data_IF_103582833071
#
_entry.id   IF_103582833071
#
_cell.length_a   1.000
_cell.length_b   1.000
_cell.length_c   1.000
_cell.angle_alpha   90.00
_cell.angle_beta   90.00
_cell.angle_gamma   90.00
#
_symmetry.space_group_name_H-M   'P 1'
#
loop_
_entity.id
_entity.type
_entity.pdbx_description
1 polymer ?
#
# COMPACT_ATOMS: atom_id res chain seq x y z
N UNK A 1 -49.97 -50.58 -38.43
CA UNK A 1 -50.12 -49.40 -37.04
C UNK A 1 -49.13 -49.85 -36.24
N UNK A 2 -49.54 -50.83 -35.27
CA UNK A 2 -49.45 -51.06 -34.09
C UNK A 2 -47.93 -52.37 -33.99
N UNK A 3 -47.12 -52.68 -35.64
CA UNK A 3 -45.90 -52.59 -35.65
C UNK A 3 -45.12 -51.39 -35.91
N UNK A 4 -45.43 -50.18 -36.10
CA UNK A 4 -44.39 -49.14 -36.26
C UNK A 4 -44.53 -48.96 -35.38
N UNK A 5 -45.64 -48.69 -34.92
CA UNK A 5 -45.57 -47.96 -32.89
C UNK A 5 -44.36 -48.29 -31.65
N UNK A 6 -44.27 -49.74 -31.90
CA UNK A 6 -43.64 -50.40 -31.09
C UNK A 6 -42.11 -50.44 -31.52
N UNK A 7 -41.95 -50.04 -32.80
CA UNK A 7 -40.41 -49.78 -33.44
C UNK A 7 -40.51 -49.01 -32.86
N UNK A 8 -40.90 -47.44 -33.15
CA UNK A 8 -40.65 -45.95 -32.59
C UNK A 8 -40.04 -46.07 -30.73
N UNK A 9 -41.26 -47.04 -30.41
CA UNK A 9 -40.97 -47.17 -29.19
C UNK A 9 -39.40 -47.56 -28.54
N UNK A 10 -39.03 -48.69 -29.28
CA UNK A 10 -38.10 -49.55 -29.03
C UNK A 10 -36.46 -48.50 -29.14
N UNK A 11 -37.14 -47.81 -30.28
CA UNK A 11 -35.66 -46.88 -30.99
C UNK A 11 -35.76 -45.36 -29.79
N UNK A 12 -37.04 -45.09 -28.90
CA UNK A 12 -36.45 -44.40 -28.01
C UNK A 12 -36.16 -44.70 -26.79
N UNK A 13 -36.53 -46.01 -26.47
CA UNK A 13 -36.01 -46.76 -25.12
C UNK A 13 -34.28 -47.11 -25.33
N UNK A 14 -33.51 -46.86 -26.82
CA UNK A 14 -32.26 -46.95 -27.02
C UNK A 14 -31.55 -45.61 -27.17
N UNK A 15 -32.11 -44.42 -27.07
CA UNK A 15 -32.07 -42.98 -26.71
C UNK A 15 -31.64 -42.97 -25.54
N UNK A 16 -32.35 -43.64 -24.69
CA UNK A 16 -32.18 -43.41 -23.05
C UNK A 16 -30.97 -44.05 -22.66
N UNK A 17 -30.54 -44.75 -23.01
CA UNK A 17 -29.60 -46.26 -22.39
C UNK A 17 -28.34 -45.66 -22.48
N UNK A 18 -28.06 -44.02 -23.33
CA UNK A 18 -26.53 -43.40 -23.23
C UNK A 18 -26.28 -42.72 -22.55
N UNK A 19 -26.96 -42.34 -21.04
CA UNK A 19 -26.85 -41.42 -20.50
C UNK A 19 -26.37 -41.62 -19.23
N UNK A 20 -26.23 -42.52 -18.25
CA UNK A 20 -25.91 -43.05 -17.00
C UNK A 20 -25.05 -42.37 -16.11
N UNK A 21 -25.04 -41.39 -15.56
CA UNK A 21 -24.36 -40.36 -14.80
C UNK A 21 -23.98 -41.65 -13.53
N UNK A 22 -22.56 -41.62 -13.28
CA UNK A 22 -21.93 -42.28 -12.36
C UNK A 22 -21.27 -41.27 -11.26
N UNK A 23 -20.80 -41.72 -10.06
CA UNK A 23 -20.85 -41.54 -9.20
C UNK A 23 -18.69 -41.72 -9.28
N UNK A 24 -18.32 -40.57 -9.57
CA UNK A 24 -16.55 -40.74 -9.95
C UNK A 24 -16.29 -39.96 -8.66
N UNK A 25 -15.36 -40.73 -7.81
CA UNK A 25 -14.75 -40.26 -7.02
C UNK A 25 -12.83 -40.86 -7.44
N UNK A 26 -12.63 -39.80 -6.47
CA UNK A 26 -10.84 -39.42 -7.21
C UNK A 26 -9.98 -38.16 -5.89
N UNK A 27 -8.75 -38.37 -6.72
CA UNK A 27 -8.09 -37.65 -5.55
C UNK A 27 -6.76 -37.27 -6.48
N UNK A 28 -6.59 -35.52 -6.39
CA UNK A 28 -5.78 -34.70 -7.36
C UNK A 28 -4.14 -34.49 -6.57
N UNK A 29 -2.90 -34.97 -7.07
CA UNK A 29 -2.36 -34.74 -6.31
C UNK A 29 -1.26 -34.02 -7.54
N UNK A 30 0.31 -33.51 -6.83
CA UNK A 30 0.86 -32.90 -7.43
C UNK A 30 1.58 -33.86 -8.30
N UNK A 31 2.58 -33.32 -8.67
CA UNK A 31 3.74 -34.15 -9.65
C UNK A 31 4.85 -35.03 -8.84
N UNK A 32 4.95 -34.54 -7.28
CA UNK A 32 5.52 -35.37 -6.24
C UNK A 32 5.25 -36.04 -5.61
N UNK A 33 4.12 -36.19 -5.81
CA UNK A 33 2.90 -37.00 -4.63
C UNK A 33 2.04 -36.67 -3.97
N UNK A 34 1.83 -35.39 -3.52
CA UNK A 34 1.57 -34.58 -2.45
C UNK A 34 0.02 -34.04 -3.14
N UNK A 35 -1.28 -34.28 -2.07
CA UNK A 35 -2.10 -34.01 -2.41
C UNK A 35 -2.49 -32.48 -2.51
N UNK A 36 -3.08 -32.43 -3.73
CA UNK A 36 -3.78 -30.72 -3.91
C UNK A 36 -4.85 -30.38 -3.39
N UNK A 37 -5.23 -29.53 -2.14
CA UNK A 37 -5.94 -29.26 -1.34
C UNK A 37 -6.89 -28.17 -2.48
N UNK A 38 -8.38 -28.47 -1.95
CA UNK A 38 -9.34 -27.53 -2.87
C UNK A 38 -9.25 -27.37 -4.39
N UNK A 39 -8.80 -28.07 -5.07
CA UNK A 39 -8.63 -28.05 -6.39
C UNK A 39 -10.50 -28.43 -6.83
N UNK A 40 -10.56 -27.65 -8.37
CA UNK A 40 -11.94 -27.26 -8.31
C UNK A 40 -11.70 -28.21 -9.92
N UNK A 41 -13.06 -29.45 -9.75
CA UNK A 41 -13.09 -30.58 -10.67
C UNK A 41 -14.35 -30.30 -10.87
N UNK A 42 -14.20 -29.91 -12.79
CA UNK A 42 -15.43 -29.56 -13.95
C UNK A 42 -16.02 -30.78 -14.65
N UNK A 43 -16.86 -31.12 -14.90
CA UNK A 43 -17.42 -31.76 -16.24
C UNK A 43 -17.09 -30.68 -17.28
N UNK A 44 -16.59 -31.04 -18.48
CA UNK A 44 -16.33 -30.20 -19.42
C UNK A 44 -17.85 -30.10 -20.04
N UNK A 45 -18.08 -28.61 -20.42
CA UNK A 45 -19.37 -28.47 -20.81
C UNK A 45 -20.72 -28.40 -20.10
N UNK A 46 -20.85 -28.58 -18.86
CA UNK A 46 -21.76 -28.87 -17.83
C UNK A 46 -21.10 -27.88 -16.85
N UNK A 47 -22.76 -27.69 -16.07
CA UNK A 47 -22.47 -26.87 -14.67
C UNK A 47 -21.74 -27.71 -13.81
N UNK A 48 -21.84 -29.10 -14.12
CA UNK A 48 -21.58 -29.47 -12.76
C UNK A 48 -19.71 -29.14 -12.09
N UNK A 49 -19.38 -29.16 -10.83
CA UNK A 49 -18.55 -28.77 -10.64
C UNK A 49 -18.47 -28.81 -9.12
N UNK A 50 -17.29 -29.07 -8.77
CA UNK A 50 -16.97 -29.86 -7.03
C UNK A 50 -15.92 -29.14 -6.69
N UNK A 51 -15.83 -28.86 -5.55
CA UNK A 51 -14.23 -28.69 -4.62
C UNK A 51 -13.54 -29.92 -4.29
N UNK A 52 -12.30 -30.15 -4.34
CA UNK A 52 -11.57 -31.26 -3.76
C UNK A 52 -11.71 -31.03 -1.68
N UNK A 53 -11.30 -31.69 -1.02
CA UNK A 53 -10.91 -31.62 0.10
C UNK A 53 -9.92 -31.31 0.67
N UNK A 54 -9.41 -31.09 1.88
CA UNK A 54 -8.00 -30.93 2.40
C UNK A 54 -6.80 -31.65 2.18
N UNK A 55 -7.37 -32.92 1.78
CA UNK A 55 -6.80 -34.32 1.20
C UNK A 55 -6.80 -34.42 -0.44
N UNK A 56 -7.56 -33.33 -0.78
CA UNK A 56 -7.29 -33.80 -2.56
C UNK A 56 -8.66 -34.73 -2.94
N UNK A 57 -9.74 -35.20 -1.84
CA UNK A 57 -10.00 -36.05 -2.68
C UNK A 57 -11.74 -35.12 -2.94
N UNK A 58 -12.14 -35.76 -4.03
CA UNK A 58 -13.27 -35.24 -4.73
C UNK A 58 -14.12 -36.27 -5.34
N UNK A 59 -15.88 -36.13 -5.19
CA UNK A 59 -16.89 -37.25 -5.66
C UNK A 59 -17.45 -36.18 -7.18
N UNK A 60 -18.02 -36.46 -7.90
CA UNK A 60 -18.29 -35.99 -8.83
C UNK A 60 -19.44 -36.81 -9.74
N UNK A 61 -20.64 -36.34 -10.33
CA UNK A 61 -21.17 -37.04 -11.18
C UNK A 61 -20.97 -37.00 -12.15
N UNK A 62 -20.31 -38.09 -13.56
CA UNK A 62 -20.12 -37.61 -14.75
C UNK A 62 -20.18 -39.14 -15.54
N UNK A 63 -20.79 -39.06 -16.34
CA UNK A 63 -20.74 -40.08 -17.17
C UNK A 63 -19.33 -40.46 -17.85
N UNK A 64 -19.40 -42.23 -18.15
CA UNK A 64 -18.20 -42.74 -19.12
C UNK A 64 -18.05 -42.14 -20.14
N UNK A 65 -16.69 -41.70 -20.29
CA UNK A 65 -16.28 -40.84 -21.83
C UNK A 65 -16.25 -39.29 -21.24
N UNK A 66 -16.95 -38.76 -20.45
CA UNK A 66 -17.12 -37.51 -19.94
C UNK A 66 -15.44 -36.58 -19.48
N UNK A 67 -15.15 -35.42 -19.89
CA UNK A 67 -14.02 -35.03 -19.89
C UNK A 67 -14.00 -34.14 -18.52
N UNK A 68 -13.37 -34.44 -17.59
CA UNK A 68 -13.18 -33.49 -16.27
C UNK A 68 -11.90 -32.43 -16.64
N UNK A 69 -12.69 -31.00 -16.25
CA UNK A 69 -11.02 -30.31 -16.22
C UNK A 69 -11.25 -30.31 -14.72
N UNK A 70 -9.90 -29.66 -13.92
CA UNK A 70 -9.15 -29.33 -13.00
C UNK A 70 -7.93 -28.42 -12.94
N UNK A 71 -8.71 -27.45 -11.99
CA UNK A 71 -7.61 -26.29 -11.78
C UNK A 71 -7.53 -25.76 -10.32
N UNK A 72 -6.55 -25.75 -9.77
CA UNK A 72 -6.11 -25.18 -8.42
C UNK A 72 -4.72 -24.05 -8.69
N UNK A 73 -4.95 -23.77 -7.99
CA UNK A 73 -3.81 -21.95 -7.72
C UNK A 73 -2.62 -22.69 -7.65
N UNK A 74 -1.46 -22.08 -8.73
CA UNK A 74 -0.32 -22.65 -9.11
C UNK A 74 -0.36 -23.46 -9.78
N UNK A 75 -1.03 -24.12 -10.09
CA UNK A 75 -0.79 -25.91 -11.25
C UNK A 75 -1.80 -25.40 -12.68
N UNK A 76 -0.95 -26.11 -13.52
CA UNK A 76 -1.74 -26.00 -14.81
C UNK A 76 -2.63 -26.78 -14.70
N UNK A 77 -3.96 -26.40 -15.59
CA UNK A 77 -4.86 -26.72 -15.67
C UNK A 77 -5.07 -28.41 -16.74
N UNK A 78 -5.12 -29.35 -16.17
CA UNK A 78 -5.45 -30.27 -16.56
C UNK A 78 -6.53 -31.19 -16.88
N UNK A 79 -6.44 -32.03 -18.14
CA UNK A 79 -8.34 -32.74 -18.51
C UNK A 79 -7.61 -33.74 -18.38
N UNK A 80 -8.75 -34.53 -17.95
CA UNK A 80 -9.15 -36.49 -17.57
C UNK A 80 -10.02 -36.65 -17.97
N UNK A 81 -9.93 -38.08 -18.55
CA UNK A 81 -11.75 -38.51 -19.45
C UNK A 81 -11.97 -39.86 -18.41
N UNK A 82 -13.30 -39.72 -17.91
CA UNK A 82 -13.50 -40.60 -17.09
C UNK A 82 -13.49 -42.21 -17.81
N UNK A 83 -13.20 -42.81 -17.17
CA UNK A 83 -13.25 -44.43 -17.84
C UNK A 83 -13.87 -45.57 -17.17
N UNK A 84 -13.49 -46.41 -17.39
CA UNK A 84 -15.10 -47.72 -16.78
C UNK A 84 -14.72 -47.37 -14.93
N UNK A 85 -13.44 -47.27 -14.52
CA UNK A 85 -13.22 -46.94 -13.03
C UNK A 85 -13.95 -45.91 -12.58
N UNK A 86 -14.87 -46.15 -11.55
CA UNK A 86 -15.07 -45.07 -10.39
C UNK A 86 -14.15 -44.45 -9.91
N UNK A 87 -13.22 -44.77 -9.53
CA UNK A 87 -11.81 -44.17 -8.62
C UNK A 87 -11.14 -44.15 -9.56
N UNK A 88 -10.57 -42.65 -9.53
CA UNK A 88 -9.48 -41.89 -10.20
C UNK A 88 -8.36 -40.85 -10.02
N UNK A 89 -7.11 -41.20 -9.79
CA UNK A 89 -6.20 -40.30 -9.34
C UNK A 89 -5.82 -39.82 -10.77
N UNK A 90 -5.84 -37.87 -10.18
CA UNK A 90 -5.68 -36.75 -11.11
C UNK A 90 -4.17 -36.21 -10.60
N UNK A 91 -3.24 -36.43 -11.26
CA UNK A 91 -1.91 -35.66 -11.13
C UNK A 91 -1.58 -33.81 -12.17
N UNK A 92 -1.21 -33.28 -11.02
CA UNK A 92 -1.38 -31.99 -11.83
C UNK A 92 -0.07 -31.73 -11.93
N UNK A 93 0.13 -31.12 -12.77
CA UNK A 93 1.92 -29.92 -12.65
C UNK A 93 2.19 -28.93 -12.34
N UNK A 94 2.86 -28.11 -11.66
CA UNK A 94 3.14 -26.71 -11.25
C UNK A 94 3.38 -26.27 -12.52
N UNK A 95 2.68 -25.21 -12.21
CA UNK A 95 2.50 -24.13 -13.56
C UNK A 95 4.06 -23.42 -12.74
N UNK A 96 5.44 -22.87 -13.59
CA UNK A 96 6.11 -22.26 -13.72
C UNK A 96 5.63 -20.94 -13.14
N UNK A 97 6.16 -20.27 -12.24
CA UNK A 97 5.75 -19.02 -11.16
C UNK A 97 4.97 -18.27 -11.91
N UNK A 98 3.42 -17.62 -11.74
CA UNK A 98 2.36 -16.90 -11.60
C UNK A 98 3.40 -16.20 -12.75
N UNK A 99 3.40 -15.34 -14.15
CA UNK A 99 3.94 -14.52 -14.69
C UNK A 99 3.69 -12.85 -13.62
N UNK A 100 3.91 -12.75 -13.00
CA UNK A 100 4.09 -11.15 -12.43
C UNK A 100 3.64 -10.00 -13.48
N UNK A 101 2.14 -10.02 -13.92
CA UNK A 101 1.51 -8.87 -14.98
C UNK A 101 1.53 -7.76 -14.05
N UNK A 102 2.37 -6.49 -15.31
CA UNK A 102 2.43 -5.25 -14.40
C UNK A 102 2.07 -4.11 -15.32
N UNK A 103 0.96 -3.56 -14.62
CA UNK A 103 0.45 -2.46 -15.67
C UNK A 103 1.16 -1.07 -16.59
N UNK A 104 1.85 -1.54 -17.31
CA UNK A 104 2.39 -0.44 -17.96
C UNK A 104 1.75 1.24 -18.34
N UNK A 105 1.87 1.84 -19.25
CA UNK A 105 1.53 3.13 -19.28
C UNK A 105 0.31 2.86 -20.32
N UNK A 106 -1.16 3.95 -20.19
CA UNK A 106 -2.02 3.39 -20.86
C UNK A 106 -2.99 2.77 -20.46
N UNK A 107 -2.60 1.84 -19.35
CA UNK A 107 -3.59 0.37 -18.92
C UNK A 107 -3.20 -1.11 -19.66
N UNK A 108 -1.97 -1.02 -20.36
CA UNK A 108 -1.32 -2.11 -21.26
C UNK A 108 -0.88 -2.86 -20.16
N UNK A 109 -1.06 -4.25 -19.74
CA UNK A 109 -0.57 -4.95 -19.14
C UNK A 109 0.33 -5.51 -19.96
N UNK A 110 1.29 -5.87 -19.28
CA UNK A 110 3.06 -6.96 -20.07
C UNK A 110 2.85 -7.81 -18.84
N UNK A 111 3.72 -9.04 -19.03
CA UNK A 111 4.66 -9.85 -17.82
C UNK A 111 5.43 -8.98 -17.92
N UNK A 112 6.21 -8.94 -16.66
CA UNK A 112 7.29 -8.04 -15.97
C UNK A 112 8.89 -8.53 -16.78
N UNK A 113 8.88 -9.89 -17.23
CA UNK A 113 10.08 -9.91 -17.98
C UNK A 113 10.22 -10.06 -19.28
N UNK A 114 9.05 -9.69 -20.05
CA UNK A 114 9.32 -9.19 -21.05
C UNK A 114 9.78 -7.58 -21.26
N UNK A 115 9.63 -6.68 -20.30
CA UNK A 115 10.06 -5.42 -20.17
C UNK A 115 11.43 -5.32 -20.53
N UNK A 116 11.90 -4.43 -21.19
CA UNK A 116 13.46 -3.72 -21.46
C UNK A 116 13.83 -2.75 -20.43
N UNK A 117 12.66 -2.44 -18.91
CA UNK A 117 13.15 -1.66 -18.15
C UNK A 117 12.40 -1.82 -16.66
N UNK A 118 13.56 -1.82 -15.48
CA UNK A 118 12.70 -1.63 -13.96
C UNK A 118 11.58 -1.31 -14.29
N UNK A 119 10.55 -1.33 -13.53
CA UNK A 119 9.25 -1.55 -13.45
C UNK A 119 8.83 -2.70 -12.03
N UNK A 120 8.00 -1.84 -11.00
CA UNK A 120 7.52 -2.43 -9.93
C UNK A 120 6.28 -2.11 -9.59
N UNK A 121 5.54 -3.18 -9.52
CA UNK A 121 4.09 -3.12 -9.03
C UNK A 121 3.85 -3.58 -7.38
N UNK A 122 3.14 -2.71 -6.93
CA UNK A 122 2.63 -2.69 -5.57
C UNK A 122 1.23 -2.67 -5.77
N UNK A 123 0.37 -3.62 -4.88
CA UNK A 123 -0.85 -4.00 -5.19
C UNK A 123 -1.77 -3.22 -3.88
N UNK A 124 -3.01 -3.28 -4.14
CA UNK A 124 -3.52 -2.26 -3.17
C UNK A 124 -4.48 -2.81 -1.93
N UNK A 125 -3.80 -4.03 -1.79
CA UNK A 125 -3.64 -4.80 -0.28
C UNK A 125 -2.46 -4.73 0.42
N UNK A 126 -1.14 -4.17 -0.41
CA UNK A 126 -0.08 -3.64 0.38
C UNK A 126 -0.29 -2.53 0.86
N UNK A 127 -0.54 -1.76 -0.01
CA UNK A 127 -0.93 -0.57 0.79
C UNK A 127 -2.00 0.14 1.80
N UNK A 128 -2.97 -1.08 1.89
CA UNK A 128 -3.90 -1.22 3.29
C UNK A 128 -3.20 -1.66 4.45
N UNK A 129 -2.44 -2.88 4.19
CA UNK A 129 -2.30 -3.33 5.37
C UNK A 129 -1.58 -2.50 6.37
N UNK A 130 -0.86 -1.28 6.14
CA UNK A 130 -1.00 -0.27 7.47
C UNK A 130 -1.40 1.15 6.95
N UNK A 131 -2.21 1.32 7.56
CA UNK A 131 -3.80 2.52 7.34
C UNK A 131 -2.18 3.65 7.59
N UNK A 132 -2.33 4.36 5.79
CA UNK A 132 -1.82 5.24 6.35
C UNK A 132 -2.66 6.17 5.79
N UNK A 133 -2.66 8.01 5.91
CA UNK A 133 -3.84 8.68 5.28
C UNK A 133 -2.97 9.01 3.99
N UNK A 134 -2.31 8.72 3.22
CA UNK A 134 -2.22 8.27 1.75
C UNK A 134 -1.59 7.65 1.16
N UNK A 135 -1.83 7.40 -0.21
CA UNK A 135 -1.26 6.21 -0.62
C UNK A 135 0.40 6.13 -0.88
N UNK A 136 0.80 7.09 -0.88
CA UNK A 136 2.45 7.62 -1.20
C UNK A 136 2.99 7.20 -0.07
N UNK A 137 2.65 7.42 0.93
CA UNK A 137 3.23 7.26 2.46
C UNK A 137 3.48 5.35 2.57
N UNK A 138 2.11 4.76 1.91
CA UNK A 138 2.55 3.55 1.96
C UNK A 138 3.51 2.95 1.40
N UNK A 139 3.89 3.64 0.18
CA UNK A 139 5.24 2.85 -0.80
C UNK A 139 6.27 2.98 -0.32
N UNK A 140 6.31 3.81 1.08
CA UNK A 140 7.74 3.98 2.04
C UNK A 140 8.52 2.78 2.27
N UNK A 141 9.56 1.88 1.84
CA UNK A 141 10.44 1.07 1.58
C UNK A 141 9.70 -0.19 1.38
N UNK A 142 8.98 -0.23 0.43
CA UNK A 142 8.29 -1.44 -0.67
C UNK A 142 8.67 -0.91 -1.68
N UNK A 143 9.21 0.10 -2.43
CA UNK A 143 9.86 -0.03 -3.51
C UNK A 143 10.97 0.80 -3.97
N UNK A 144 11.90 -0.17 -4.62
CA UNK A 144 13.91 0.25 -4.33
C UNK A 144 14.04 1.45 -4.73
N UNK A 145 14.68 2.10 -4.70
CA UNK A 145 14.70 3.88 -5.19
C UNK A 145 13.90 4.89 -5.26
N UNK A 146 12.48 4.21 -4.44
CA UNK A 146 11.79 5.41 -4.20
C UNK A 146 11.98 6.15 -2.70
N UNK A 147 12.23 7.97 -2.80
CA UNK A 147 12.19 8.11 -1.87
C UNK A 147 10.67 9.02 -1.42
N UNK A 148 10.57 8.76 -0.30
CA UNK A 148 8.68 9.80 0.27
C UNK A 148 9.28 10.28 1.29
N UNK A 149 9.45 12.27 1.05
CA UNK A 149 9.44 12.54 1.85
C UNK A 149 7.92 13.22 2.26
N UNK A 150 7.93 12.79 3.51
CA UNK A 150 5.78 13.10 4.36
C UNK A 150 5.88 14.35 5.21
N UNK A 151 5.12 14.99 4.92
CA UNK A 151 5.21 16.11 5.72
C UNK A 151 4.49 15.45 7.26
N UNK A 152 4.85 16.05 8.61
CA UNK A 152 4.10 15.37 9.63
C UNK A 152 3.32 16.20 10.32
N UNK A 153 2.66 16.89 8.59
CA UNK A 153 0.80 17.90 9.65
C UNK A 153 -0.14 16.60 8.56
N UNK A 154 -1.10 16.70 9.73
CA UNK A 154 -1.93 16.09 8.74
C UNK A 154 -2.75 17.00 7.46
N UNK A 155 -2.84 16.19 6.35
CA UNK A 155 -2.79 16.97 5.02
C UNK A 155 -1.91 17.82 3.90
N UNK A 156 -0.06 17.64 4.37
CA UNK A 156 0.55 18.11 4.40
C UNK A 156 1.31 17.72 3.01
N UNK A 157 2.04 17.83 2.32
CA UNK A 157 2.39 17.32 0.66
C UNK A 157 3.19 16.50 0.97
N UNK A 158 3.50 15.73 0.16
CA UNK A 158 4.07 14.73 -0.14
C UNK A 158 4.93 14.60 -1.45
N UNK A 159 6.37 14.47 -1.28
CA UNK A 159 6.88 14.35 -2.24
C UNK A 159 7.58 13.05 -2.36
N UNK A 160 7.46 12.83 -3.49
CA UNK A 160 7.62 11.47 -4.70
C UNK A 160 9.12 11.85 -5.25
N UNK A 161 9.71 11.34 -4.61
CA UNK A 161 11.42 11.32 -5.51
C UNK A 161 12.09 10.04 -5.62
N UNK A 162 12.44 9.96 -6.81
CA UNK A 162 13.15 8.39 -7.73
C UNK A 162 13.90 8.79 -8.76
N UNK A 163 14.75 7.93 -7.28
CA UNK A 163 16.24 8.11 -7.97
C UNK A 163 17.26 8.93 -7.28
N UNK A 164 16.88 9.50 -6.55
CA UNK A 164 17.17 10.67 -6.64
C UNK A 164 16.96 11.90 -6.74
N UNK A 165 17.44 13.23 -6.59
CA UNK A 165 17.26 14.49 -7.06
C UNK A 165 18.20 14.73 -8.57
N UNK A 166 17.30 15.13 -9.42
CA UNK A 166 18.44 15.25 -10.72
C UNK A 166 18.10 17.17 -11.01
N UNK A 167 17.53 17.80 -10.71
CA UNK A 167 17.14 19.60 -10.27
C UNK A 167 17.89 19.97 -9.11
N UNK A 168 18.62 20.92 -9.34
CA UNK A 168 19.43 21.59 -7.99
C UNK A 168 18.13 22.51 -7.62
N UNK A 169 17.20 23.51 -8.63
CA UNK A 169 16.36 24.66 -8.26
C UNK A 169 14.67 24.32 -8.86
N UNK A 170 14.53 22.94 -9.80
CA UNK A 170 13.76 22.57 -10.30
C UNK A 170 12.70 21.87 -9.72
N UNK A 171 11.76 21.25 -10.46
CA UNK A 171 10.91 20.02 -9.92
C UNK A 171 11.47 18.51 -9.84
N UNK A 172 11.58 17.53 -8.74
CA UNK A 172 12.08 16.25 -8.55
C UNK A 172 11.04 15.37 -8.01
N UNK A 173 10.12 15.71 -8.25
CA UNK A 173 9.10 14.93 -7.79
C UNK A 173 8.54 13.69 -9.55
N UNK A 174 8.11 12.32 -9.01
CA UNK A 174 7.80 11.86 -10.29
C UNK A 174 6.37 12.32 -10.65
N UNK A 175 6.23 12.28 -11.94
CA UNK A 175 4.95 12.21 -12.16
C UNK A 175 3.94 11.50 -11.54
N UNK A 176 2.80 11.82 -10.91
CA UNK A 176 1.83 10.84 -10.92
C UNK A 176 0.96 11.04 -11.74
N UNK A 177 0.25 9.69 -12.19
CA UNK A 177 -0.31 9.33 -13.29
C UNK A 177 -1.93 8.36 -12.45
N UNK A 178 -3.30 9.07 -12.98
CA UNK A 178 -4.15 8.18 -12.56
C UNK A 178 -5.38 7.51 -13.76
N UNK A 179 -5.74 6.12 -13.66
CA UNK A 179 -5.96 5.76 -14.85
C UNK A 179 -5.77 5.58 -16.38
N UNK A 180 -4.48 6.52 -16.61
CA UNK A 180 -3.98 6.98 -17.54
C UNK A 180 -3.40 8.67 -17.44
N UNK A 181 -4.67 9.16 -17.28
CA UNK A 181 -4.45 10.46 -16.80
C UNK A 181 -3.28 11.61 -15.79
N UNK A 182 -2.19 12.23 -16.54
CA UNK A 182 -1.37 12.95 -15.70
C UNK A 182 -2.24 13.79 -14.28
N UNK A 183 -1.95 13.47 -13.07
CA UNK A 183 -2.86 13.86 -12.38
C UNK A 183 -1.60 15.32 -11.90
N UNK A 184 -1.99 16.66 -11.52
CA UNK A 184 -0.87 17.92 -11.10
C UNK A 184 -0.87 18.19 -9.74
N UNK A 185 0.70 17.42 -9.59
CA UNK A 185 0.94 17.18 -8.04
C UNK A 185 1.64 18.40 -7.48
N UNK A 186 1.48 19.33 -8.42
CA UNK A 186 2.16 20.98 -7.60
C UNK A 186 1.77 21.45 -6.63
N UNK A 187 3.36 21.54 -5.46
CA UNK A 187 3.03 22.32 -4.35
C UNK A 187 2.88 23.71 -4.52
N UNK A 188 1.77 24.23 -4.12
CA UNK A 188 1.13 25.62 -4.14
C UNK A 188 1.87 26.30 -2.84
N UNK A 189 2.45 25.92 -2.21
CA UNK A 189 3.19 26.98 -1.12
C UNK A 189 3.78 27.94 -1.00
N UNK A 190 3.54 28.61 -1.24
CA UNK A 190 4.93 30.01 -1.05
C UNK A 190 6.67 29.34 -0.59
N UNK A 191 7.64 30.39 -1.57
CA UNK A 191 8.77 29.97 -1.00
C UNK A 191 9.18 29.78 0.51
N UNK A 192 8.35 30.65 1.32
CA UNK A 192 8.32 31.06 2.60
C UNK A 192 8.51 29.75 3.89
N UNK A 193 7.06 29.30 2.96
CA UNK A 193 6.35 28.02 3.78
C UNK A 193 7.32 26.73 3.42
N UNK A 194 7.81 26.69 2.08
CA UNK A 194 8.68 25.53 1.73
C UNK A 194 10.27 25.22 2.07
N UNK A 195 10.84 26.81 2.63
CA UNK A 195 12.16 26.87 3.33
C UNK A 195 11.50 26.78 4.59
N UNK A 196 10.41 26.76 5.46
CA UNK A 196 10.14 26.51 6.89
C UNK A 196 10.16 27.52 7.67
N UNK A 197 10.15 28.70 6.91
CA UNK A 197 10.30 30.29 7.61
C UNK A 197 9.13 30.91 7.72
N UNK A 198 8.25 29.91 7.54
CA UNK A 198 6.39 30.62 8.03
C UNK A 198 5.35 30.29 7.33
N UNK A 199 4.15 29.76 8.08
CA UNK A 199 3.64 29.54 6.92
C UNK A 199 3.53 27.75 7.15
N UNK A 200 1.82 27.36 6.55
CA UNK A 200 1.47 25.59 7.23
C UNK A 200 1.43 25.51 5.05
N UNK A 201 1.86 23.98 5.59
CA UNK A 201 1.47 23.23 4.31
C UNK A 201 -0.13 22.64 3.72
N UNK A 202 -0.08 23.27 2.57
CA UNK A 202 -1.56 23.19 2.34
C UNK A 202 -1.79 21.75 1.57
N UNK A 203 -0.73 20.85 1.86
CA UNK A 203 -0.71 19.35 0.51
C UNK A 203 -0.79 19.49 -0.90
N UNK A 204 -0.97 18.58 -1.52
CA UNK A 204 -1.21 18.35 -3.01
C UNK A 204 -1.51 17.11 -3.69
N UNK A 205 -1.65 16.90 -4.60
CA UNK A 205 -2.66 15.81 -5.06
C UNK A 205 -2.00 14.27 -4.84
N UNK A 206 -1.28 14.24 -4.68
CA UNK A 206 -0.83 13.03 -4.25
C UNK A 206 -1.38 12.86 -2.49
N UNK A 207 -1.39 13.22 -1.92
CA UNK A 207 -1.91 13.63 -0.66
C UNK A 207 -3.43 13.07 -0.33
N UNK A 208 -4.46 13.74 -2.16
CA UNK A 208 -5.71 13.40 -1.89
C UNK A 208 -6.03 12.19 -2.31
N UNK A 209 -5.12 11.15 -2.58
CA UNK A 209 -5.65 9.90 -3.28
C UNK A 209 -5.45 8.66 -1.99
N UNK A 210 -6.75 8.72 -2.03
CA UNK A 210 -7.40 7.91 -0.80
C UNK A 210 -6.67 6.14 -1.74
N UNK A 211 -6.00 5.33 -0.32
CA UNK A 211 -5.51 3.91 -0.44
C UNK A 211 -6.30 3.00 -0.94
N UNK A 212 -7.40 2.75 -0.11
CA UNK A 212 -8.76 2.18 -0.39
C UNK A 212 -9.20 2.07 -1.61
N UNK A 213 -8.90 3.19 -2.49
CA UNK A 213 -9.47 2.96 -4.20
C UNK A 213 -8.17 2.80 -5.10
N UNK A 214 -7.39 2.74 -4.48
CA UNK A 214 -6.12 1.72 -5.68
C UNK A 214 -6.35 0.62 -5.47
N UNK A 215 -6.48 0.06 -6.58
CA UNK A 215 -5.96 -1.57 -7.21
C UNK A 215 -4.82 -2.00 -7.13
N UNK A 216 -3.83 -1.38 -7.64
CA UNK A 216 -2.42 -1.40 -7.80
C UNK A 216 -1.32 0.38 -8.48
N UNK A 217 -0.58 0.71 -7.61
CA UNK A 217 0.97 1.17 -8.30
C UNK A 217 1.59 0.23 -8.85
N UNK A 218 2.13 0.81 -9.90
CA UNK A 218 2.96 0.79 -11.06
C UNK A 218 4.15 1.55 -10.61
N UNK A 219 5.58 1.13 -10.35
CA UNK A 219 6.41 2.51 -10.16
C UNK A 219 7.57 2.07 -11.85
N UNK A 220 7.89 3.19 -12.56
CA UNK A 220 7.96 3.31 -14.07
C UNK A 220 9.64 4.16 -13.62
N UNK A 221 10.81 3.53 -13.26
CA UNK A 221 12.09 3.70 -12.63
C UNK A 221 12.99 4.56 -13.79
N UNK A 222 12.72 4.82 -15.27
CA UNK A 222 13.46 5.41 -16.49
C UNK A 222 12.89 5.51 -17.16
N UNK A 223 13.60 6.22 -18.18
CA UNK A 223 12.90 7.01 -19.54
C UNK A 223 11.86 6.53 -20.12
N UNK A 224 13.10 5.57 -20.67
CA UNK A 224 12.37 4.43 -21.73
C UNK A 224 11.33 3.74 -21.19
N UNK A 225 10.61 3.84 -20.09
CA UNK A 225 9.61 3.38 -19.20
C UNK A 225 8.63 4.14 -19.22
N UNK A 226 8.42 5.91 -19.42
CA UNK A 226 8.17 6.94 -19.58
C UNK A 226 7.73 7.63 -20.62
N UNK A 227 8.15 6.75 -21.85
CA UNK A 227 8.62 7.59 -23.01
C UNK A 227 7.38 8.47 -23.49
N UNK A 228 6.13 7.77 -22.93
CA UNK A 228 4.65 7.54 -23.57
C UNK A 228 3.67 9.17 -22.15
N UNK A 229 4.54 9.51 -21.64
CA UNK A 229 4.41 10.89 -21.10
C UNK A 229 4.70 11.92 -20.97
N UNK A 230 5.78 12.22 -21.85
CA UNK A 230 6.75 12.89 -22.19
C UNK A 230 7.90 13.33 -21.12
N UNK A 231 8.29 14.90 -21.12
CA UNK A 231 9.28 15.51 -20.91
C UNK A 231 8.91 15.73 -19.16
N UNK A 232 7.71 15.09 -18.66
CA UNK A 232 7.08 15.76 -17.36
C UNK A 232 7.57 13.85 -16.57
N UNK A 233 8.08 13.09 -17.16
CA UNK A 233 8.04 12.00 -16.89
C UNK A 233 9.80 11.66 -16.66
N UNK A 234 10.52 12.31 -17.08
CA UNK A 234 11.82 12.36 -16.66
C UNK A 234 12.24 12.45 -15.18
N UNK A 235 11.30 12.56 -14.41
CA UNK A 235 11.77 12.09 -12.91
C UNK A 235 11.21 10.80 -12.61
N UNK A 236 10.33 10.32 -13.33
CA UNK A 236 9.85 8.81 -13.43
C UNK A 236 8.38 9.21 -13.07
N UNK A 237 7.60 7.79 -13.19
CA UNK A 237 6.29 8.01 -12.95
C UNK A 237 5.23 6.79 -12.42
N UNK A 238 5.12 7.22 -11.40
CA UNK A 238 3.50 6.72 -10.32
C UNK A 238 2.28 6.74 -10.91
N UNK A 239 2.19 5.67 -11.47
CA UNK A 239 1.03 4.72 -12.44
C UNK A 239 -0.27 4.27 -11.18
N UNK A 240 -1.42 4.98 -11.20
CA UNK A 240 -1.86 4.49 -10.10
C UNK A 240 -2.75 4.08 -10.53
N UNK A 241 -3.67 2.42 -10.51
CA UNK A 241 -4.76 2.10 -11.38
C UNK A 241 -5.70 1.71 -9.93
N UNK A 242 -7.01 2.81 -10.35
CA UNK A 242 -7.99 2.58 -9.51
C UNK A 242 -8.90 1.25 -9.10
N UNK A 243 -10.03 0.82 -8.61
CA UNK A 243 -10.37 -0.49 -8.29
C UNK A 243 -11.92 0.02 -9.39
N UNK A 244 -12.07 -0.86 -10.32
CA UNK A 244 -13.38 -0.99 -11.14
C UNK A 244 -14.57 -1.70 -10.61
N UNK A 245 -15.73 -1.32 -10.88
CA UNK A 245 -16.88 -2.26 -10.67
C UNK A 245 -16.69 -3.63 -11.20
N UNK A 246 -16.94 -4.65 -10.16
CA UNK A 246 -16.98 -6.06 -10.75
C UNK A 246 -18.55 -6.15 -11.09
N UNK A 247 -18.58 -6.82 -12.67
CA UNK A 247 -19.98 -7.91 -12.81
C UNK A 247 -20.00 -9.09 -11.86
N UNK A 248 -21.99 -8.81 -10.97
CA UNK A 248 -22.10 -9.57 -10.27
C UNK A 248 -22.79 -9.05 -9.64
N UNK A 249 -24.08 -9.93 -8.78
CA UNK A 249 -24.46 -9.61 -7.59
C UNK A 249 -23.52 -10.06 -6.07
N UNK A 250 -23.02 -8.79 -5.60
CA UNK A 250 -22.59 -8.59 -4.47
C UNK A 250 -22.29 -7.32 -4.27
N UNK A 251 -22.90 -7.33 -2.75
CA UNK A 251 -22.23 -5.38 -2.19
C UNK A 251 -20.92 -6.26 -1.49
N UNK A 252 -20.23 -5.10 -1.55
CA UNK A 252 -18.64 -4.93 -1.44
C UNK A 252 -18.75 -4.18 -0.56
N UNK A 253 -18.82 -4.23 1.03
CA UNK A 253 -18.66 -3.15 2.08
C UNK A 253 -17.77 -2.88 2.62
N UNK A 254 -16.94 -1.82 2.13
CA UNK A 254 -15.33 -2.05 2.93
C UNK A 254 -15.33 -0.61 4.19
N UNK A 255 -15.14 -0.80 5.39
CA UNK A 255 -15.56 -0.43 6.61
C UNK A 255 -13.86 -0.63 6.82
N UNK A 256 -13.57 0.64 7.07
CA UNK A 256 -12.05 0.91 8.10
C UNK A 256 -12.25 1.84 9.36
N UNK A 257 -11.43 1.90 10.09
CA UNK A 257 -11.36 2.64 11.19
C UNK A 257 -9.89 2.52 12.24
N UNK A 258 -9.45 3.68 12.79
CA UNK A 258 -7.90 3.52 12.96
C UNK A 258 -7.73 4.79 13.89
N UNK A 259 -7.16 4.49 14.55
CA UNK A 259 -7.29 5.87 16.08
C UNK A 259 -5.15 5.48 16.18
N UNK A 260 -4.95 6.72 16.59
CA UNK A 260 -3.26 6.58 16.98
C UNK A 260 -3.04 7.76 18.01
N UNK A 261 -1.84 7.28 18.62
CA UNK A 261 -1.51 8.90 19.45
C UNK A 261 -0.16 8.65 19.38
N UNK A 262 0.53 9.96 19.65
CA UNK A 262 2.07 10.23 19.44
C UNK A 262 2.71 9.71 20.48
N UNK A 263 3.90 9.03 19.81
CA UNK A 263 4.80 8.25 20.51
C UNK A 263 5.87 9.80 21.55
N UNK A 264 5.36 9.72 22.72
CA UNK A 264 6.03 10.97 23.61
C UNK A 264 7.74 10.12 23.92
N UNK A 265 8.31 9.00 23.53
CA UNK A 265 9.47 9.03 23.69
C UNK A 265 10.49 9.13 22.59
N UNK A 266 10.28 9.73 21.55
CA UNK A 266 10.46 10.63 20.60
C UNK A 266 10.69 12.15 20.87
N UNK A 267 10.55 12.86 21.63
CA UNK A 267 10.45 13.72 22.11
C UNK A 267 11.52 14.47 22.62
N UNK A 268 12.22 15.19 22.44
CA UNK A 268 13.33 16.21 22.51
C UNK A 268 13.32 16.15 24.30
N UNK A 269 14.39 15.50 24.43
CA UNK A 269 14.57 15.14 25.80
C UNK A 269 15.31 16.66 26.67
N UNK A 270 14.56 17.35 27.10
CA UNK A 270 15.33 18.68 27.93
C UNK A 270 15.75 18.35 29.16
N UNK A 271 16.70 18.97 29.35
CA UNK A 271 17.34 19.29 30.12
C UNK A 271 16.29 20.38 31.58
N UNK A 272 16.55 19.84 33.18
CA UNK A 272 15.72 20.22 33.73
C UNK A 272 16.96 21.47 35.04
N UNK A 273 18.41 21.65 34.58
CA UNK A 273 18.86 21.58 35.58
C UNK A 273 19.63 23.45 35.34
N UNK A 274 18.97 24.37 34.68
CA UNK A 274 19.33 25.10 33.99
C UNK A 274 18.32 26.08 33.22
N UNK A 275 18.08 27.33 33.52
CA UNK A 275 17.17 27.85 32.98
C UNK A 275 17.37 28.55 31.30
N UNK A 276 16.80 29.10 30.86
CA UNK A 276 17.15 30.12 29.57
C UNK A 276 18.24 31.82 30.00
N UNK A 277 19.32 31.43 29.00
CA UNK A 277 19.60 32.66 29.61
C UNK A 277 21.78 32.20 29.31
N UNK A 278 22.69 33.45 28.75
CA UNK A 278 23.62 33.09 28.77
C UNK A 278 24.50 33.16 30.39
N UNK A 279 25.27 32.70 30.01
CA UNK A 279 26.54 32.93 31.46
C UNK A 279 28.00 32.92 30.80
N UNK A 280 28.41 34.44 30.28
CA UNK A 280 29.64 34.58 29.92
C UNK A 280 29.71 35.84 31.10
N UNK A 281 30.85 35.29 31.72
CA UNK A 281 31.39 36.13 32.80
C UNK A 281 32.10 37.73 32.35
N UNK A 282 32.62 37.54 31.30
CA UNK A 282 33.01 38.55 30.64
C UNK A 282 32.23 39.23 29.53
N UNK A 283 30.96 38.79 29.02
CA UNK A 283 30.47 39.43 28.07
C UNK A 283 28.66 39.95 28.03
N UNK A 284 28.10 38.90 29.09
CA UNK A 284 26.75 39.14 29.65
C UNK A 284 26.27 39.14 31.10
N UNK A 285 26.71 40.11 31.54
CA UNK A 285 26.03 40.13 32.84
C UNK A 285 24.40 41.20 31.98
N UNK A 286 23.51 40.82 32.64
CA UNK A 286 21.92 41.49 32.57
C UNK A 286 22.45 43.01 33.23
N UNK A 287 22.71 44.27 32.51
CA UNK A 287 22.41 45.32 32.96
C UNK A 287 21.56 46.10 33.66
N UNK A 288 21.28 45.54 34.78
CA UNK A 288 19.85 45.69 35.45
C UNK A 288 20.15 47.25 36.13
N UNK A 289 19.50 47.98 36.37
CA UNK A 289 19.78 48.98 37.41
C UNK A 289 18.38 49.13 38.39
N UNK A 290 18.41 49.17 39.78
CA UNK A 290 19.61 48.48 40.23
C UNK A 290 20.03 46.72 39.57
N UNK A 291 21.36 46.28 39.73
CA UNK A 291 21.93 45.31 39.36
C UNK A 291 21.45 43.95 40.01
N UNK A 292 21.35 43.00 39.25
CA UNK A 292 20.56 41.79 39.85
C UNK A 292 21.20 41.23 40.86
N UNK A 293 20.59 40.82 42.09
CA UNK A 293 21.54 40.11 43.02
C UNK A 293 22.20 38.70 42.15
N UNK A 294 21.97 38.51 41.82
CA UNK A 294 22.20 36.98 40.34
C UNK A 294 22.52 37.41 39.33
N UNK A 295 23.83 37.50 38.45
CA UNK A 295 24.01 38.12 37.40
C UNK A 295 23.17 36.79 36.42
N UNK A 296 22.47 36.06 36.44
CA UNK A 296 22.14 34.94 36.02
C UNK A 296 20.58 35.28 35.39
N UNK A 297 19.93 36.04 36.14
CA UNK A 297 18.86 36.39 36.18
C UNK A 297 18.23 37.99 35.58
N UNK A 298 17.42 37.99 35.19
CA UNK A 298 16.91 39.77 35.25
C UNK A 298 16.18 39.78 36.34
N UNK A 299 16.61 41.42 36.63
CA UNK A 299 15.90 41.85 38.36
C UNK A 299 15.32 43.26 37.58
N UNK A 300 14.04 42.54 37.80
CA UNK A 300 12.30 43.85 37.09
C UNK A 300 11.48 43.43 38.14
N UNK A 301 10.31 44.56 38.00
CA UNK A 301 9.18 44.95 38.92
C UNK A 301 8.25 44.28 37.99
N UNK A 302 8.30 42.96 37.63
CA UNK A 302 7.37 42.18 36.85
C UNK A 302 5.82 41.90 36.69
N UNK A 303 5.69 42.21 37.93
CA UNK A 303 4.01 42.35 38.19
C UNK A 303 3.46 43.56 38.16
N UNK A 304 4.05 44.85 38.55
CA UNK A 304 3.39 46.29 38.77
C UNK A 304 3.52 46.51 40.12
N UNK A 305 4.06 45.87 41.53
CA UNK A 305 3.55 45.68 42.84
C UNK A 305 5.12 46.46 43.37
N UNK A 306 5.71 47.00 42.72
CA UNK A 306 6.78 48.62 43.23
C UNK A 306 7.64 47.26 43.87
N UNK A 307 7.77 46.29 43.87
CA UNK A 307 8.90 44.80 44.08
C UNK A 307 9.78 44.53 43.19
N UNK A 308 10.73 44.40 43.12
CA UNK A 308 11.63 43.77 41.64
C UNK A 308 11.59 42.15 42.18
N UNK A 309 11.58 41.49 41.48
CA UNK A 309 11.56 39.88 41.26
C UNK A 309 12.95 39.55 40.02
N UNK A 310 13.34 38.24 40.72
CA UNK A 310 14.37 37.69 39.32
C UNK A 310 13.21 37.04 38.85
N UNK A 311 13.78 37.60 37.33
CA UNK A 311 12.98 36.90 36.13
C UNK A 311 13.70 36.25 35.26
N UNK A 312 13.52 34.66 34.69
CA UNK A 312 14.09 34.44 33.74
C UNK A 312 14.33 35.13 32.57
N UNK A 313 15.27 34.78 31.52
CA UNK A 313 15.57 35.68 30.80
C UNK A 313 14.88 34.78 28.89
N UNK A 314 13.52 34.40 29.77
CA UNK A 314 13.15 33.92 28.43
C UNK A 314 12.86 34.21 26.91
N UNK A 315 13.29 35.26 26.73
CA UNK A 315 13.67 35.94 25.32
C UNK A 315 15.07 35.87 24.90
N UNK A 316 16.20 34.80 25.70
CA UNK A 316 17.42 34.46 25.52
C UNK A 316 17.04 33.13 24.25
N UNK A 317 17.98 32.87 23.45
CA UNK A 317 17.98 31.84 22.45
C UNK A 317 18.90 30.78 23.27
N UNK A 318 19.74 31.10 24.34
CA UNK A 318 20.74 29.82 24.96
C UNK A 318 20.25 29.40 26.37
N UNK A 319 20.40 27.95 26.54
CA UNK A 319 20.20 27.28 27.53
C UNK A 319 20.94 27.50 28.45
N UNK A 320 21.61 28.33 28.65
CA UNK A 320 22.85 28.10 29.96
C UNK A 320 23.20 29.39 30.88
N UNK A 321 21.93 29.40 31.75
CA UNK A 321 21.14 30.64 32.39
C UNK A 321 21.56 29.75 33.90
N UNK A 322 20.87 30.62 35.05
CA UNK A 322 20.94 29.89 36.52
C UNK A 322 20.53 28.48 35.92
N UNK A 323 21.35 28.24 37.42
CA UNK A 323 20.90 26.61 37.83
C UNK A 323 19.77 26.50 38.53
N UNK A 324 19.35 25.79 38.54
CA UNK A 324 17.73 25.32 39.48
C UNK A 324 17.81 25.08 40.62
N UNK A 325 17.33 25.76 41.27
CA UNK A 325 17.67 26.18 42.83
C UNK A 325 16.14 26.41 43.68
N UNK A 326 15.63 24.74 44.01
CA UNK A 326 14.24 25.21 44.56
C UNK A 326 14.23 26.27 46.04
N UNK A 327 14.98 26.89 46.16
CA UNK A 327 14.71 27.76 47.49
C UNK A 327 15.17 28.96 47.16
N UNK A 328 14.73 29.30 45.43
CA UNK A 328 15.01 30.51 45.15
C UNK A 328 13.30 31.46 44.18
N UNK A 329 13.16 32.33 44.53
CA UNK A 329 11.63 32.90 44.34
C UNK A 329 12.29 33.34 42.89
N UNK A 330 11.62 32.71 42.20
CA UNK A 330 11.98 33.28 40.46
C UNK A 330 10.73 33.57 39.99
N UNK A 331 10.27 34.46 39.01
CA UNK A 331 8.71 35.07 37.97
C UNK A 331 9.68 34.15 37.04
N UNK A 332 8.30 33.94 36.45
CA UNK A 332 8.70 33.49 35.09
C UNK A 332 7.31 33.39 34.32
#
# INVERSE_FOLDING_TARGET
>A
MRKILSLVGALFLCLFANAQSQAVTGQVKDNLGNPVPFATVRVQNSKSAVSADSAGRFSIEAAQGAILEVSAAGFQNTTFTVGTSAIIEITMENHEALSEVVVTALGIRRNKNELPYAAQQVRGEELTKVRTTNFANALSGKVAGLQIRQNNTMGGSTNIILRGYKSITGENQALVVIDGVPANNSNTNTSAQQNGRGGFDYGNAAADINPDDVESVNVLKGAAATALYGSRAANGVILITTKKGRRGLGVTLNIGGGTGSMDKSTWVKYQHEYGGGYYDPDFYTYSDSPPSPNERFLYIDANGDGVRDLVIPTTEDASFGARFDPNLSVYQ
#
